data_IF_305324796300
#
_entry.id   IF_305324796300
#
_cell.length_a   1.000
_cell.length_b   1.000
_cell.length_c   1.000
_cell.angle_alpha   90.00
_cell.angle_beta   90.00
_cell.angle_gamma   90.00
#
_symmetry.space_group_name_H-M   'P 1'
#
loop_
_entity.id
_entity.type
_entity.pdbx_description
1 polymer ?
#
# COMPACT_ATOMS: atom_id res chain seq x y z
N UNK A 1 -18.80 4.28 -2.65
CA UNK A 1 -18.26 4.07 -3.38
C UNK A 1 -16.29 4.88 -2.50
N UNK A 2 -15.07 4.76 -2.60
CA UNK A 2 -14.39 5.27 -2.09
C UNK A 2 -13.41 5.43 -2.92
N UNK A 3 -13.60 6.64 -3.38
CA UNK A 3 -12.57 7.04 -4.66
C UNK A 3 -10.94 6.85 -4.09
N UNK A 4 -10.08 6.55 -5.65
CA UNK A 4 -9.05 6.50 -5.27
C UNK A 4 -8.68 7.67 -4.32
N UNK A 5 -7.89 7.33 -3.29
CA UNK A 5 -7.56 8.45 -2.52
C UNK A 5 -6.31 9.23 -3.31
N UNK A 6 -6.22 10.10 -4.20
CA UNK A 6 -4.83 10.89 -4.24
C UNK A 6 -3.97 10.98 -3.32
N UNK A 7 -2.73 10.37 -3.38
CA UNK A 7 -1.99 10.66 -1.72
C UNK A 7 -1.05 11.64 -2.44
N UNK A 8 -1.36 13.06 -1.79
CA UNK A 8 -0.70 14.10 -1.88
C UNK A 8 0.44 14.68 -0.98
N UNK A 9 0.06 14.08 0.39
CA UNK A 9 0.95 14.26 1.09
C UNK A 9 1.46 13.42 2.27
N UNK A 10 2.46 12.99 3.10
CA UNK A 10 1.87 11.97 4.30
C UNK A 10 0.49 12.57 5.36
N UNK A 11 1.11 13.69 5.50
CA UNK A 11 -0.75 14.24 6.54
C UNK A 11 -1.78 13.52 5.72
N UNK A 12 -1.95 13.90 4.55
CA UNK A 12 -3.34 12.99 3.61
C UNK A 12 -3.32 12.11 4.21
N UNK A 13 -2.05 11.29 4.08
CA UNK A 13 -2.38 9.47 4.34
C UNK A 13 -3.01 9.54 5.44
N UNK A 14 -2.14 10.21 6.65
CA UNK A 14 -2.52 9.76 7.30
C UNK A 14 -4.16 10.30 8.21
N UNK A 15 -4.75 11.23 6.78
CA UNK A 15 -6.02 11.71 7.75
C UNK A 15 -7.17 10.91 7.02
N UNK A 16 -6.41 10.53 5.68
CA UNK A 16 -7.24 9.35 4.81
C UNK A 16 -8.14 8.01 5.45
N UNK A 17 -6.92 7.44 6.40
CA UNK A 17 -6.46 6.34 6.99
C UNK A 17 -7.37 6.59 8.31
N UNK A 18 -7.11 7.89 8.63
CA UNK A 18 -8.07 7.95 10.27
C UNK A 18 -9.75 7.68 10.01
N UNK A 19 -10.22 8.51 8.72
CA UNK A 19 -11.52 8.69 8.12
C UNK A 19 -11.67 6.91 7.81
N UNK A 20 -10.56 6.17 7.47
CA UNK A 20 -11.60 5.07 6.63
C UNK A 20 -11.39 4.05 7.99
N UNK A 21 -10.33 4.35 9.78
CA UNK A 21 -10.93 3.55 10.45
C UNK A 21 -12.33 4.01 11.32
N UNK A 22 -12.29 5.31 11.04
CA UNK A 22 -13.71 6.13 12.26
C UNK A 22 -15.16 5.88 11.33
N UNK A 23 -15.14 5.38 10.02
CA UNK A 23 -16.10 4.99 9.07
C UNK A 23 -16.83 3.60 8.56
N UNK A 24 -15.50 2.33 9.94
CA UNK A 24 -16.26 1.20 9.76
C UNK A 24 -17.13 0.40 10.87
N UNK A 25 -17.88 -0.15 11.05
CA UNK A 25 -18.25 -0.47 12.54
C UNK A 25 -17.40 -2.04 12.94
N UNK A 26 -15.67 -1.86 12.90
CA UNK A 26 -15.18 -2.76 12.91
C UNK A 26 -14.48 -2.24 14.42
N UNK A 27 -13.81 -3.03 15.47
CA UNK A 27 -13.17 -2.71 16.67
C UNK A 27 -12.02 -1.95 15.90
N UNK A 28 -11.80 -0.66 16.58
CA UNK A 28 -10.77 0.19 16.55
C UNK A 28 -9.74 -0.20 16.39
N UNK A 29 -8.89 -0.69 17.26
CA UNK A 29 -7.90 -1.46 17.37
C UNK A 29 -7.03 -2.55 16.52
N UNK A 30 -8.49 -3.02 15.70
CA UNK A 30 -7.78 -4.02 14.63
C UNK A 30 -6.94 -3.36 13.45
N UNK A 31 -5.48 -4.32 13.64
CA UNK A 31 -4.85 -3.40 12.09
C UNK A 31 -5.38 -3.56 10.87
N UNK A 32 -4.84 -2.32 10.14
CA UNK A 32 -5.21 -2.30 8.74
C UNK A 32 -4.23 -2.55 7.64
N UNK A 33 -4.35 -3.23 6.75
CA UNK A 33 -3.20 -3.25 5.92
C UNK A 33 -3.20 -2.13 4.47
N UNK A 34 -2.00 -1.68 4.77
CA UNK A 34 -1.95 -0.24 3.57
C UNK A 34 -1.31 -0.84 2.70
N UNK A 35 -1.76 -0.56 1.33
CA UNK A 35 -0.80 -0.29 -0.06
C UNK A 35 -0.60 0.79 -0.51
N UNK A 36 1.09 1.56 -0.63
CA UNK A 36 1.74 2.50 -1.23
C UNK A 36 2.07 1.84 -2.62
N UNK A 37 2.02 2.45 -4.07
CA UNK A 37 2.51 1.93 -5.09
C UNK A 37 3.21 3.12 -5.37
N UNK A 38 4.92 3.22 -5.69
CA UNK A 38 5.33 3.74 -6.10
C UNK A 38 5.48 3.42 -7.65
N UNK A 39 5.40 4.33 -8.60
CA UNK A 39 5.29 3.96 -9.82
C UNK A 39 5.63 5.23 -10.49
N UNK A 40 7.00 5.42 -11.71
CA UNK A 40 6.60 7.03 -12.30
C UNK A 40 5.67 6.52 -13.18
N UNK A 41 5.67 7.45 -14.27
CA UNK A 41 4.72 7.65 -15.45
C UNK A 41 5.34 7.07 -16.67
N UNK A 42 5.06 5.75 -17.26
CA UNK A 42 5.59 5.22 -17.92
C UNK A 42 4.66 3.82 -19.23
N UNK A 43 5.13 3.32 -19.74
CA UNK A 43 4.14 2.85 -20.62
C UNK A 43 3.39 1.31 -19.67
N UNK A 44 4.52 0.54 -18.99
CA UNK A 44 4.31 -0.12 -18.38
C UNK A 44 3.08 -0.01 -16.84
N UNK A 45 3.15 1.45 -16.48
CA UNK A 45 2.67 2.11 -15.32
C UNK A 45 1.14 2.24 -15.76
N UNK A 46 1.19 2.51 -16.97
CA UNK A 46 -0.40 3.41 -18.15
C UNK A 46 -1.02 1.57 -17.80
N UNK A 47 -0.48 0.74 -18.41
CA UNK A 47 -1.19 -0.60 -18.92
C UNK A 47 -1.11 -1.43 -18.29
N UNK A 48 -0.25 -1.94 -16.68
CA UNK A 48 -0.67 -2.78 -15.89
C UNK A 48 -0.98 -2.39 -14.81
N UNK A 49 -1.00 -0.63 -14.59
CA UNK A 49 -2.13 -0.24 -13.41
C UNK A 49 -2.45 0.97 -13.13
N UNK A 50 -2.56 1.51 -14.07
CA UNK A 50 -3.47 2.59 -14.24
C UNK A 50 -4.73 2.15 -14.93
N UNK A 51 -4.75 1.88 -15.90
CA UNK A 51 -5.62 0.71 -16.51
C UNK A 51 -6.62 -0.09 -15.73
N UNK A 52 -6.15 -0.59 -14.94
CA UNK A 52 -7.10 -1.12 -13.37
C UNK A 52 -7.31 -0.93 -12.62
N UNK A 53 -7.15 0.74 -12.05
CA UNK A 53 -7.13 1.61 -11.31
C UNK A 53 -8.40 1.37 -10.40
N UNK A 54 -9.29 1.54 -11.19
CA UNK A 54 -10.86 1.50 -10.85
C UNK A 54 -11.03 -0.06 -10.31
N UNK A 55 -10.85 -1.17 -10.46
CA UNK A 55 -10.73 -2.50 -10.92
C UNK A 55 -9.99 -2.95 -9.01
N UNK A 56 -8.96 -2.12 -9.16
CA UNK A 56 -7.88 -2.20 -7.68
C UNK A 56 -8.46 -1.46 -6.64
N UNK A 57 -9.41 -0.71 -7.00
CA UNK A 57 -10.13 0.53 -6.13
C UNK A 57 -11.23 -0.28 -5.28
N UNK A 58 -11.95 -1.10 -6.03
CA UNK A 58 -13.57 -1.20 -5.95
C UNK A 58 -12.59 -2.80 -4.94
N UNK A 59 -11.67 -3.39 -5.21
CA UNK A 59 -11.07 -5.11 -4.88
C UNK A 59 -10.77 -4.70 -3.57
N UNK A 60 -10.46 -3.54 -3.71
CA UNK A 60 -9.19 -3.44 -2.33
C UNK A 60 -10.37 -2.85 -1.23
N UNK A 61 -11.60 -2.00 -0.97
CA UNK A 61 -12.56 -1.69 -0.73
C UNK A 61 -12.30 -1.80 0.68
N UNK A 62 -13.02 -2.64 1.39
CA UNK A 62 -13.13 -2.59 3.10
C UNK A 62 -11.41 -3.58 3.60
N UNK A 63 -10.73 -4.15 2.89
CA UNK A 63 -9.71 -4.91 3.15
C UNK A 63 -8.08 -4.42 3.26
N UNK A 64 -8.11 -3.45 2.48
CA UNK A 64 -6.42 -2.45 2.36
C UNK A 64 -6.88 -1.39 1.62
N UNK A 65 -5.92 -0.32 2.15
CA UNK A 65 -6.13 0.81 2.22
C UNK A 65 -5.56 1.08 1.44
N UNK A 66 -5.57 1.20 -0.19
CA UNK A 66 -4.35 1.57 -1.92
C UNK A 66 -4.43 3.17 -1.63
N UNK A 67 -3.08 3.17 -2.15
CA UNK A 67 -2.74 4.47 -2.85
C UNK A 67 -1.84 4.48 -3.63
N UNK A 68 -2.18 5.18 -4.60
CA UNK A 68 -0.83 5.43 -5.80
C UNK A 68 -0.31 6.69 -5.55
N UNK A 69 0.91 6.44 -5.34
CA UNK A 69 1.84 7.76 -5.03
C UNK A 69 2.16 8.68 -6.09
N UNK A 70 1.32 10.14 -6.09
CA UNK A 70 2.30 11.40 -7.02
C UNK A 70 1.06 11.20 -7.49
N UNK A 71 0.20 10.49 -8.27
CA UNK A 71 -1.07 10.54 -8.69
C UNK A 71 -2.28 10.87 -8.37
N UNK A 72 -3.17 11.70 -9.30
CA UNK A 72 -4.59 12.52 -8.87
C UNK A 72 -5.53 12.65 -9.95
N UNK A 73 -6.76 12.61 -9.63
CA UNK A 73 -7.36 13.22 -10.64
C UNK A 73 -6.89 14.56 -11.16
N UNK A 74 -6.90 14.64 -12.87
CA UNK A 74 -6.46 15.95 -13.21
C UNK A 74 -7.47 16.92 -12.49
N UNK A 75 -7.19 18.32 -12.53
CA UNK A 75 -8.02 19.43 -12.23
C UNK A 75 -8.00 21.10 -12.73
N UNK A 76 -9.00 20.73 -13.85
CA UNK A 76 -8.60 21.90 -14.59
C UNK A 76 -8.27 22.95 -14.34
N UNK A 77 -7.26 23.70 -15.18
CA UNK A 77 -6.26 24.78 -14.86
C UNK A 77 -4.87 24.08 -13.64
N UNK A 78 -5.08 23.36 -13.76
CA UNK A 78 -3.46 22.33 -13.44
C UNK A 78 -2.91 22.60 -14.18
N UNK A 79 -1.48 22.98 -14.04
CA UNK A 79 -0.32 22.71 -14.80
C UNK A 79 0.49 21.37 -14.80
N UNK A 80 -0.53 20.41 -14.14
CA UNK A 80 0.28 18.98 -14.12
C UNK A 80 -0.43 18.28 -15.62
N UNK A 81 0.64 17.75 -16.57
CA UNK A 81 0.18 17.07 -17.15
C UNK A 81 -0.71 15.81 -17.13
N UNK A 82 -1.79 15.54 -18.13
CA UNK A 82 -2.54 14.36 -17.65
C UNK A 82 -2.08 13.13 -18.76
N UNK A 83 -1.85 12.16 -17.83
CA UNK A 83 -1.14 10.70 -18.48
C UNK A 83 -1.74 10.21 -18.74
N UNK A 84 -3.04 9.68 -18.38
CA UNK A 84 -4.22 8.55 -18.62
C UNK A 84 -5.34 9.15 -18.34
N UNK A 85 -6.37 8.60 -19.46
CA UNK A 85 -7.72 8.60 -18.81
C UNK A 85 -8.19 7.35 -18.88
N UNK A 86 -8.85 7.24 -17.41
CA UNK A 86 -9.53 5.78 -16.96
C UNK A 86 -11.00 6.08 -16.61
N UNK A 87 -12.21 5.70 -17.45
CA UNK A 87 -13.54 5.68 -17.03
C UNK A 87 -13.97 7.40 -16.89
N UNK A 88 -13.78 8.10 -18.26
CA UNK A 88 -13.42 9.52 -17.93
C UNK A 88 -12.63 10.21 -17.29
N UNK A 89 -12.19 9.81 -16.58
CA UNK A 89 -11.64 10.58 -15.18
C UNK A 89 -9.77 10.91 -16.01
N UNK A 90 -9.44 11.82 -16.34
CA UNK A 90 -8.39 12.49 -16.42
C UNK A 90 -7.37 12.09 -15.06
N UNK A 91 -6.40 11.61 -15.76
CA UNK A 91 -5.38 11.46 -14.34
C UNK A 91 -4.02 12.24 -14.52
N UNK A 92 -3.58 12.54 -13.80
CA UNK A 92 -2.46 13.63 -13.61
C UNK A 92 -1.33 12.73 -12.60
N UNK A 93 0.18 13.67 -12.48
CA UNK A 93 1.16 13.15 -11.65
C UNK A 93 1.93 14.15 -11.32
N UNK A 94 1.91 14.33 -10.07
CA UNK A 94 2.93 15.71 -9.26
C UNK A 94 4.35 14.71 -8.67
N UNK A 95 5.41 15.05 -9.42
CA UNK A 95 6.52 14.67 -9.53
C UNK A 95 7.04 15.25 -7.69
N UNK A 96 6.60 16.07 -7.25
CA UNK A 96 7.73 16.99 -6.53
C UNK A 96 6.98 16.27 -4.92
N UNK A 97 5.22 15.76 -5.23
CA UNK A 97 4.66 14.73 -3.93
C UNK A 97 5.48 13.34 -4.17
N UNK A 98 5.46 12.78 -5.31
CA UNK A 98 6.12 11.82 -5.16
C UNK A 98 7.62 11.31 -5.18
N UNK A 99 8.17 12.62 -4.58
CA UNK A 99 9.66 12.66 -4.38
C UNK A 99 9.86 12.50 -3.44
N UNK A 100 8.76 13.23 -2.71
CA UNK A 100 8.60 13.79 -0.79
C UNK A 100 8.51 12.74 -0.24
N UNK A 101 7.12 12.01 -0.90
CA UNK A 101 6.91 10.63 -0.18
C UNK A 101 8.04 9.59 -0.33
N UNK A 102 8.81 9.32 -1.60
CA UNK A 102 9.83 8.44 -1.64
C UNK A 102 11.14 8.71 -0.34
N UNK A 103 11.26 9.84 -0.53
CA UNK A 103 12.44 10.36 0.12
C UNK A 103 11.99 10.24 1.69
N UNK A 104 11.20 10.55 2.18
CA UNK A 104 10.69 10.06 3.28
C UNK A 104 10.50 9.02 3.94
N UNK A 105 9.97 7.84 3.05
CA UNK A 105 10.02 6.41 3.23
C UNK A 105 11.76 5.77 3.38
N UNK A 106 12.31 7.06 2.14
CA UNK A 106 13.91 6.11 2.42
C UNK A 106 14.41 6.69 3.72
N UNK A 107 14.36 8.14 4.21
CA UNK A 107 14.84 8.35 5.11
C UNK A 107 13.96 7.97 6.59
N UNK A 108 12.99 7.33 6.53
CA UNK A 108 12.33 6.20 7.63
C UNK A 108 13.17 4.94 7.78
N UNK A 109 13.19 4.25 6.86
CA UNK A 109 12.87 2.79 6.21
C UNK A 109 14.50 2.37 5.82
N UNK A 110 14.96 1.23 5.94
CA UNK A 110 16.14 1.10 5.26
C UNK A 110 15.66 0.53 3.48
N UNK A 111 14.35 1.13 3.18
CA UNK A 111 14.32 0.92 2.06
C UNK A 111 14.82 1.81 0.95
N UNK A 112 15.10 1.50 -0.07
CA UNK A 112 15.66 2.24 -1.03
C UNK A 112 14.78 1.87 -2.64
N UNK A 113 14.31 3.36 -3.37
CA UNK A 113 13.51 3.19 -4.81
C UNK A 113 14.38 2.63 -5.78
N UNK A 114 14.06 1.36 -6.00
CA UNK A 114 15.00 1.17 -7.52
C UNK A 114 15.06 2.17 -8.75
N UNK A 115 13.75 2.55 -8.88
CA UNK A 115 13.35 3.27 -10.30
C UNK A 115 12.68 2.42 -10.64
N UNK A 116 12.29 1.14 -10.51
CA UNK A 116 11.58 0.29 -10.71
C UNK A 116 9.50 0.40 -10.18
N UNK A 117 8.38 -0.20 -10.68
CA UNK A 117 7.43 0.07 -10.13
C UNK A 117 7.18 -1.31 -8.48
N UNK A 118 7.23 -0.54 -7.56
CA UNK A 118 7.25 -1.04 -6.69
C UNK A 118 5.97 -0.85 -5.29
N UNK A 119 5.50 -2.18 -4.92
CA UNK A 119 4.64 -1.87 -4.15
C UNK A 119 5.07 -2.04 -3.25
N UNK A 120 4.76 -1.14 -1.82
CA UNK A 120 5.09 -1.39 -0.59
C UNK A 120 3.62 -1.54 0.87
N UNK A 121 3.67 -2.63 1.05
CA UNK A 121 2.77 -2.73 2.12
C UNK A 121 3.48 -3.17 3.51
N UNK A 122 2.15 -1.98 4.37
CA UNK A 122 2.61 -2.10 6.06
C UNK A 122 1.08 -2.24 6.84
N UNK A 123 1.32 -2.23 8.06
CA UNK A 123 0.17 -2.36 8.61
C UNK A 123 0.02 -0.74 9.64
N UNK A 124 -1.15 0.24 9.72
CA UNK A 124 -1.66 0.70 10.81
C UNK A 124 -2.33 0.38 11.53
N UNK A 125 -2.49 1.06 12.39
CA UNK A 125 -3.50 1.19 13.57
C UNK A 125 -3.91 2.39 14.11
N UNK A 126 -5.23 2.29 14.71
CA UNK A 126 -5.64 3.40 15.12
C UNK A 126 -5.66 3.53 16.40
N UNK A 127 -5.16 4.85 16.96
CA UNK A 127 -4.43 5.41 18.67
C UNK A 127 -5.37 6.10 19.02
N UNK A 128 -6.65 5.21 20.01
CA UNK A 128 -7.79 5.99 20.51
C UNK A 128 -7.33 7.23 21.68
N UNK A 129 -6.31 7.10 22.15
CA UNK A 129 -5.75 7.83 22.87
C UNK A 129 -5.49 9.52 22.33
N UNK A 130 -4.77 9.19 21.55
CA UNK A 130 -4.14 10.40 20.57
C UNK A 130 -4.94 10.81 19.20
N UNK A 131 -6.28 9.95 19.37
CA UNK A 131 -7.21 9.99 18.21
C UNK A 131 -6.50 10.29 16.79
N UNK A 132 -5.39 9.18 16.14
CA UNK A 132 -4.36 9.47 15.33
C UNK A 132 -4.54 8.09 14.59
N UNK A 133 -3.83 7.78 13.33
CA UNK A 133 -3.54 6.74 13.21
C UNK A 133 -2.05 6.60 12.99
N UNK A 134 -1.22 5.24 13.43
CA UNK A 134 -0.07 4.86 13.73
C UNK A 134 0.38 4.44 12.42
N UNK A 135 1.36 4.39 11.69
CA UNK A 135 1.69 3.06 10.61
C UNK A 135 2.92 2.29 11.27
N UNK A 136 2.66 1.64 11.33
CA UNK A 136 3.82 0.47 11.40
C UNK A 136 4.88 0.24 10.26
N UNK A 137 5.98 0.28 10.42
CA UNK A 137 6.85 0.02 9.82
C UNK A 137 7.79 -1.12 10.22
N UNK A 138 7.30 -1.86 11.49
CA UNK A 138 8.69 -2.97 11.97
C UNK A 138 8.31 -3.86 10.62
N UNK A 139 7.26 -3.90 10.26
CA UNK A 139 6.97 -5.80 8.53
C UNK A 139 6.97 -4.68 8.16
N UNK A 140 7.45 -4.53 6.73
CA UNK A 140 7.04 -4.14 5.63
C UNK A 140 7.56 -4.86 4.67
N UNK A 141 6.51 -4.88 3.81
CA UNK A 141 6.80 -5.76 2.47
C UNK A 141 7.21 -4.93 0.98
N UNK A 142 8.04 -5.31 0.31
CA UNK A 142 8.27 -4.65 -0.56
C UNK A 142 8.72 -5.25 -2.08
N UNK A 143 7.13 -5.36 -2.99
CA UNK A 143 7.11 -6.25 -4.07
C UNK A 143 7.36 -5.21 -5.30
N UNK A 144 8.70 -5.02 -6.24
CA UNK A 144 8.84 -5.06 -7.62
C UNK A 144 8.39 -5.75 -8.39
N UNK A 145 6.84 -5.45 -8.82
CA UNK A 145 5.81 -5.67 -9.95
C UNK A 145 6.43 -5.72 -11.23
N UNK A 146 7.01 -4.77 -11.05
CA UNK A 146 7.76 -4.83 -13.00
C UNK A 146 8.84 -6.30 -13.26
N UNK A 147 9.96 -6.15 -12.17
CA UNK A 147 10.75 -6.89 -12.34
C UNK A 147 10.33 -8.72 -12.36
N UNK A 148 9.21 -8.75 -11.53
CA UNK A 148 8.28 -9.91 -11.19
C UNK A 148 7.70 -10.43 -12.45
N UNK A 149 6.94 -9.26 -13.45
CA UNK A 149 6.73 -10.09 -14.77
C UNK A 149 7.50 -9.88 -15.48
N UNK A 150 8.91 -8.96 -15.66
CA UNK A 150 10.09 -9.36 -16.45
C UNK A 150 10.46 -11.02 -16.31
N UNK A 151 10.42 -11.34 -14.91
CA UNK A 151 10.99 -12.44 -14.61
C UNK A 151 9.86 -13.66 -14.66
N UNK A 152 9.06 -13.84 -15.11
CA UNK A 152 7.92 -14.29 -15.17
C UNK A 152 7.53 -15.19 -14.62
N UNK A 153 7.86 -14.03 -13.16
CA UNK A 153 7.19 -14.74 -11.89
C UNK A 153 5.63 -14.69 -11.95
N UNK A 154 5.00 -13.76 -12.52
CA UNK A 154 3.51 -13.00 -12.57
C UNK A 154 3.07 -13.37 -13.84
N UNK A 155 1.93 -13.45 -14.31
CA UNK A 155 1.18 -13.13 -15.49
C UNK A 155 1.03 -11.82 -15.70
N UNK A 156 0.47 -11.19 -14.60
CA UNK A 156 0.02 -9.82 -15.12
C UNK A 156 0.35 -9.13 -13.47
N UNK A 157 0.17 -7.75 -13.56
CA UNK A 157 0.10 -7.02 -11.93
C UNK A 157 -1.29 -7.27 -11.18
N UNK A 158 -2.37 -7.57 -12.01
CA UNK A 158 -3.85 -7.38 -11.66
C UNK A 158 -3.75 -9.22 -10.88
N UNK A 159 -2.51 -10.17 -10.85
CA UNK A 159 -2.77 -11.20 -10.36
C UNK A 159 -2.21 -11.44 -9.27
N UNK A 160 -1.42 -10.19 -8.82
CA UNK A 160 -0.51 -9.98 -7.17
C UNK A 160 -1.69 -9.04 -6.29
N UNK A 161 -1.90 -8.13 -7.62
CA UNK A 161 -3.55 -7.78 -6.70
C UNK A 161 -4.41 -8.55 -6.13
N UNK A 162 -4.78 -9.09 -7.06
CA UNK A 162 -6.03 -9.80 -6.72
C UNK A 162 -5.50 -11.66 -5.49
N UNK A 163 -4.19 -11.80 -5.42
CA UNK A 163 -3.93 -12.79 -4.54
C UNK A 163 -3.63 -11.77 -2.98
N UNK A 164 -3.28 -10.54 -2.80
CA UNK A 164 -3.16 -9.94 -1.85
C UNK A 164 -4.68 -9.55 -1.00
N UNK A 165 -5.80 -8.75 -2.38
CA UNK A 165 -6.96 -9.00 -1.44
C UNK A 165 -7.80 -10.14 -1.17
N UNK A 166 -7.42 -11.15 -1.59
CA UNK A 166 -7.95 -12.72 -1.32
C UNK A 166 -7.63 -12.93 -0.21
N UNK A 167 -5.99 -13.02 0.16
CA UNK A 167 -5.35 -13.07 1.57
C UNK A 167 -6.01 -12.17 2.40
N UNK A 168 -6.43 -10.86 2.01
CA UNK A 168 -6.74 -9.74 3.30
C UNK A 168 -8.05 -9.94 3.32
N UNK A 169 -8.81 -10.47 2.94
CA UNK A 169 -10.48 -10.87 3.07
C UNK A 169 -10.52 -12.06 3.81
N UNK A 170 -9.46 -12.81 3.80
CA UNK A 170 -8.93 -14.50 4.62
C UNK A 170 -9.21 -14.23 5.64
N UNK A 171 -7.85 -13.51 5.80
CA UNK A 171 -7.65 -12.92 7.33
C UNK A 171 -8.36 -12.03 7.88
N UNK A 172 -9.71 -11.54 7.65
CA UNK A 172 -10.53 -10.77 8.16
C UNK A 172 -12.23 -11.20 8.45
N UNK A 173 -11.92 -12.84 7.79
CA UNK A 173 -13.05 -13.59 8.13
C UNK A 173 -13.44 -14.94 8.96
N UNK A 174 -12.21 -14.93 9.61
CA UNK A 174 -11.82 -15.66 11.08
C UNK A 174 -12.08 -17.07 10.50
N UNK A 175 -11.75 -17.39 8.80
CA UNK A 175 -11.50 -18.72 8.56
C UNK A 175 -10.84 -19.91 9.28
N UNK A 176 -11.50 -20.72 9.77
CA UNK A 176 -10.50 -21.52 10.28
C UNK A 176 -9.79 -22.61 9.93
N UNK A 177 -9.62 -22.31 8.68
CA UNK A 177 -8.27 -22.73 7.57
C UNK A 177 -7.33 -22.21 7.62
N UNK A 178 -7.54 -20.56 7.86
CA UNK A 178 -6.38 -19.21 8.58
C UNK A 178 -5.80 -19.66 9.77
N UNK A 179 -6.57 -20.07 10.88
CA UNK A 179 -6.34 -20.21 12.23
C UNK A 179 -5.53 -20.96 12.03
N UNK A 180 -5.54 -22.25 11.18
CA UNK A 180 -4.25 -23.43 11.36
C UNK A 180 -2.94 -23.15 10.55
N UNK A 181 -3.23 -22.06 9.81
CA UNK A 181 -2.15 -21.34 9.11
C UNK A 181 -1.14 -20.18 9.95
N UNK A 182 -2.20 -19.69 10.64
CA UNK A 182 -1.75 -18.79 11.33
C UNK A 182 -0.75 -19.41 12.90
N UNK A 183 -1.12 -20.52 13.50
CA UNK A 183 -0.85 -21.65 14.84
C UNK A 183 0.60 -21.75 13.45
N UNK A 184 0.56 -22.41 12.42
CA UNK A 184 1.93 -22.68 11.78
C UNK A 184 3.28 -21.78 11.92
N UNK A 185 2.94 -20.40 12.06
CA UNK A 185 3.97 -19.39 12.42
C UNK A 185 4.13 -19.07 13.61
N UNK A 186 3.84 -19.78 14.94
CA UNK A 186 4.67 -20.01 16.00
C UNK A 186 4.14 -18.61 17.11
N UNK A 187 4.17 -18.65 18.40
CA UNK A 187 3.27 -18.16 19.10
C UNK A 187 4.03 -16.87 19.70
N UNK A 188 4.48 -15.84 18.38
CA UNK A 188 5.44 -14.35 19.16
C UNK A 188 4.37 -13.12 18.78
N UNK A 189 4.30 -12.90 19.94
CA UNK A 189 2.69 -11.73 20.07
C UNK A 189 2.74 -11.14 19.01
N UNK A 190 1.62 -10.57 18.76
CA UNK A 190 1.34 -9.51 17.87
C UNK A 190 1.72 -9.81 16.38
N UNK A 191 0.61 -10.87 15.72
CA UNK A 191 1.24 -11.33 14.26
C UNK A 191 1.03 -9.58 13.48
N UNK A 192 1.95 -9.48 12.76
CA UNK A 192 1.63 -8.86 11.52
C UNK A 192 0.91 -9.34 10.24
N UNK A 193 -0.15 -8.45 9.54
CA UNK A 193 -0.88 -8.89 8.73
C UNK A 193 0.08 -8.99 7.70
N UNK A 194 1.11 -8.29 7.48
CA UNK A 194 2.22 -8.81 6.19
C UNK A 194 2.98 -9.74 6.35
N UNK A 195 3.18 -10.38 7.56
CA UNK A 195 4.14 -11.47 7.89
C UNK A 195 3.03 -12.19 7.30
N UNK A 196 2.07 -12.22 8.20
CA UNK A 196 0.67 -13.65 7.31
C UNK A 196 0.50 -13.56 5.84
N UNK A 197 0.76 -12.15 5.60
CA UNK A 197 0.41 -12.31 3.77
C UNK A 197 1.89 -12.78 2.91
N UNK A 198 3.06 -12.12 3.59
CA UNK A 198 4.05 -13.07 2.47
C UNK A 198 4.41 -14.12 2.75
N UNK A 199 3.27 -15.26 4.01
CA UNK A 199 4.26 -16.63 4.00
C UNK A 199 2.57 -17.41 3.15
N UNK A 200 1.78 -16.46 2.75
CA UNK A 200 0.83 -16.94 2.31
C UNK A 200 1.19 -16.57 0.19
N UNK A 201 1.91 -15.61 0.04
CA UNK A 201 1.99 -15.55 -0.91
C UNK A 201 2.83 -16.41 -1.29
N UNK A 202 3.22 -17.00 -3.03
CA UNK A 202 3.55 -17.75 -4.23
C UNK A 202 5.26 -17.67 -3.90
N UNK A 203 5.44 -18.83 -3.55
CA UNK A 203 7.66 -19.03 -3.45
C UNK A 203 7.74 -17.82 -4.67
N UNK A 204 7.87 -17.66 -5.48
CA UNK A 204 8.21 -17.13 -6.71
C UNK A 204 8.14 -15.79 -6.30
N UNK A 205 6.78 -15.06 -5.78
CA UNK A 205 6.69 -13.76 -5.69
C UNK A 205 7.69 -13.70 -3.98
N UNK A 206 7.20 -14.43 -3.31
CA UNK A 206 8.63 -14.10 -1.76
C UNK A 206 9.77 -14.23 -1.89
N UNK A 207 10.18 -14.75 -2.91
CA UNK A 207 11.60 -14.98 -3.48
C UNK A 207 12.05 -13.17 -4.03
N UNK A 208 11.11 -12.42 -4.91
CA UNK A 208 11.57 -10.93 -5.02
C UNK A 208 10.64 -10.27 -4.29
N UNK A 209 10.09 -10.25 -3.32
CA UNK A 209 9.73 -9.79 -2.25
C UNK A 209 10.46 -9.72 -1.15
N UNK A 210 10.95 -7.99 -1.05
CA UNK A 210 12.28 -7.71 -0.09
C UNK A 210 11.32 -7.15 1.51
N UNK A 211 11.74 -7.90 2.53
CA UNK A 211 11.33 -6.65 4.07
C UNK A 211 12.62 -6.05 4.45
N UNK A 212 11.50 -5.25 4.83
CA UNK A 212 12.04 -3.56 5.38
C UNK A 212 12.07 -3.27 6.64
N UNK A 213 13.01 -2.65 6.98
CA UNK A 213 12.86 -2.48 8.71
C UNK A 213 13.01 -1.02 8.86
N UNK A 214 12.82 -0.44 10.01
CA UNK A 214 12.85 0.98 10.33
C UNK A 214 14.38 1.02 10.81
N UNK A 215 15.03 2.04 10.41
CA UNK A 215 16.36 2.91 11.15
C UNK A 215 15.86 3.25 12.63
N UNK A 216 16.26 2.52 13.34
CA UNK A 216 15.82 2.41 15.05
C UNK A 216 14.48 2.14 15.69
N UNK A 217 14.38 2.84 16.63
CA UNK A 217 13.14 2.48 17.70
C UNK A 217 12.40 3.94 17.63
N UNK A 218 12.69 5.35 17.06
CA UNK A 218 11.93 6.64 16.89
C UNK A 218 10.65 5.86 16.47
N UNK A 219 9.66 6.73 17.33
CA UNK A 219 7.90 6.80 16.32
C UNK A 219 8.11 7.74 15.33
N UNK A 220 8.31 7.74 14.25
CA UNK A 220 8.17 8.54 13.26
C UNK A 220 6.61 9.03 12.72
N UNK A 221 5.58 8.55 13.62
CA UNK A 221 4.17 9.21 13.38
C UNK A 221 4.55 11.16 13.57
N UNK A 222 5.39 11.76 14.35
CA UNK A 222 5.69 12.64 14.73
C UNK A 222 6.00 13.59 14.26
N UNK A 223 6.49 12.97 13.08
CA UNK A 223 8.02 14.31 12.01
C UNK A 223 6.51 14.86 11.01
N UNK A 224 6.60 16.08 11.30
CA UNK A 224 5.74 17.15 9.94
C UNK A 224 6.85 16.49 9.19
N UNK A 225 6.23 16.72 7.68
CA UNK A 225 7.19 16.87 6.36
C UNK A 225 7.53 18.52 6.40
N UNK A 226 8.83 18.35 6.71
CA UNK A 226 9.38 20.04 6.71
C UNK A 226 9.29 20.56 5.10
N UNK A 227 8.26 21.60 5.40
CA UNK A 227 7.82 22.39 4.03
C UNK A 227 9.34 22.73 2.79
#
# INVERSE_FOLDING_TARGET
>A
MQDLIPLTTYDYLIRSLGSSFLKEDKPINTPRLVGLLFAQPNSFTKEEILSGIDYFNYRSGKTIDFFCVGYHPHISGSKSPVITTVNNVQWSFAPKIFNDLRQHFEKTTNWKYSGSVELILFNSYFNENEKTVKLDFSDVLVIDLKKAQEDKLITSVGEVFEKIFTIAESIKTDNPSMEMSLKLIGDTGKKSIVSILFNLLPKSIQNEAKRVYLYGTSDYSKQPCTQ
#
